data_IF_299592321347
#
_entry.id   IF_299592321347
#
_cell.length_a   1.000
_cell.length_b   1.000
_cell.length_c   1.000
_cell.angle_alpha   90.00
_cell.angle_beta   90.00
_cell.angle_gamma   90.00
#
_symmetry.space_group_name_H-M   'P 1'
#
loop_
_entity.id
_entity.type
_entity.pdbx_description
1 polymer ?
#
# COMPACT_ATOMS: atom_id res chain seq x y z
N UNK A 1 2.54 9.54 21.04
CA UNK A 1 2.12 9.94 19.30
C UNK A 1 0.52 9.28 19.29
N UNK A 2 -0.19 10.35 19.71
CA UNK A 2 -1.87 10.13 18.48
C UNK A 2 -1.83 9.57 17.35
N UNK A 3 -2.27 8.67 17.35
CA UNK A 3 -2.17 7.57 15.76
C UNK A 3 -2.61 8.58 15.05
N UNK A 4 -3.81 8.94 14.76
CA UNK A 4 -3.87 9.85 13.71
C UNK A 4 -3.13 11.14 13.06
N UNK A 5 -1.87 11.33 13.90
CA UNK A 5 -1.11 12.52 13.88
C UNK A 5 0.02 11.40 13.03
N UNK A 6 0.37 9.71 13.14
CA UNK A 6 1.38 8.95 12.14
C UNK A 6 0.44 9.05 10.84
N UNK A 7 -0.74 8.63 10.79
CA UNK A 7 -1.20 8.26 9.34
C UNK A 7 -1.29 9.52 8.32
N UNK A 8 -1.47 11.39 9.27
CA UNK A 8 -1.61 11.84 8.44
C UNK A 8 -0.34 12.61 7.99
N UNK A 9 1.06 12.67 8.78
CA UNK A 9 2.34 12.59 8.08
C UNK A 9 2.53 11.68 7.21
N UNK A 10 2.11 10.47 7.45
CA UNK A 10 2.79 9.19 6.54
C UNK A 10 1.97 10.17 5.25
N UNK A 11 0.73 10.10 5.19
CA UNK A 11 0.11 11.12 3.82
C UNK A 11 0.53 11.92 3.33
N UNK A 12 0.79 12.72 4.42
CA UNK A 12 1.57 13.76 3.97
C UNK A 12 3.16 14.00 3.41
N UNK A 13 3.65 12.92 3.95
CA UNK A 13 4.76 12.46 3.21
C UNK A 13 4.87 12.05 1.65
N UNK A 14 3.29 11.21 1.47
CA UNK A 14 3.01 10.44 0.42
C UNK A 14 2.88 11.32 -0.95
N UNK A 15 2.45 12.55 -0.26
CA UNK A 15 2.17 13.80 -1.45
C UNK A 15 2.91 14.56 -1.35
N UNK A 16 3.72 14.65 -0.58
CA UNK A 16 5.02 15.66 -0.45
C UNK A 16 6.21 14.70 -1.84
N UNK A 17 6.26 13.49 -1.75
CA UNK A 17 6.90 12.65 -2.58
C UNK A 17 6.41 12.60 -4.17
N UNK A 18 5.16 12.40 -4.08
CA UNK A 18 4.83 12.65 -5.48
C UNK A 18 5.13 13.82 -5.90
N UNK A 19 4.74 14.82 -5.62
CA UNK A 19 4.93 16.29 -5.78
C UNK A 19 6.61 16.37 -6.89
N UNK A 20 7.31 15.69 -5.85
CA UNK A 20 9.00 15.90 -5.91
C UNK A 20 9.26 14.58 -7.31
N UNK A 21 8.90 13.54 -6.74
CA UNK A 21 8.56 13.00 -8.59
C UNK A 21 8.00 13.07 -9.35
N UNK A 22 7.04 14.25 -9.51
CA UNK A 22 6.72 14.60 -10.50
C UNK A 22 7.66 15.76 -10.95
N UNK A 23 8.26 16.81 -9.80
CA UNK A 23 9.02 17.83 -10.46
C UNK A 23 10.43 17.55 -10.88
N UNK A 24 10.21 16.08 -10.28
CA UNK A 24 11.49 15.22 -11.12
C UNK A 24 11.57 14.58 -12.48
N UNK A 25 10.68 14.37 -12.79
CA UNK A 25 10.22 13.64 -14.20
C UNK A 25 9.58 14.30 -15.12
N UNK A 26 9.24 16.00 -15.30
CA UNK A 26 8.70 16.82 -15.27
C UNK A 26 7.55 16.24 -15.89
N UNK A 27 6.63 14.60 -15.25
CA UNK A 27 5.28 14.44 -15.54
C UNK A 27 4.73 14.20 -14.23
N UNK A 28 3.15 14.14 -14.00
CA UNK A 28 2.74 14.63 -13.07
C UNK A 28 2.15 12.99 -12.28
N UNK A 29 3.10 12.50 -11.25
CA UNK A 29 3.05 11.24 -10.64
C UNK A 29 1.59 11.33 -9.76
N UNK A 30 0.15 11.22 -10.39
CA UNK A 30 -1.22 11.69 -9.68
C UNK A 30 -1.08 10.22 -8.80
N UNK A 31 -1.66 10.41 -7.70
CA UNK A 31 -1.37 9.35 -6.35
C UNK A 31 -2.77 8.58 -6.43
N UNK A 32 -2.77 7.37 -6.94
CA UNK A 32 -3.91 6.52 -7.08
C UNK A 32 -4.51 6.61 -8.38
N UNK A 33 -3.42 7.11 -9.27
CA UNK A 33 -4.19 7.05 -10.62
C UNK A 33 -2.76 6.78 -11.14
N UNK A 34 -1.40 6.94 -11.70
CA UNK A 34 -0.47 7.19 -11.79
C UNK A 34 -0.23 5.71 -11.46
N UNK A 35 1.20 5.14 -12.19
CA UNK A 35 2.03 3.54 -11.53
C UNK A 35 2.51 4.63 -10.70
N UNK A 36 3.43 5.15 -10.40
CA UNK A 36 4.21 5.90 -9.16
C UNK A 36 3.65 6.42 -8.59
N UNK A 37 2.14 6.59 -8.55
CA UNK A 37 1.58 7.67 -7.77
C UNK A 37 1.02 6.49 -6.93
N UNK A 38 0.30 5.51 -7.35
CA UNK A 38 -0.03 4.50 -6.49
C UNK A 38 0.68 3.04 -6.17
N UNK A 39 1.85 3.27 -6.38
CA UNK A 39 3.26 2.68 -5.54
C UNK A 39 3.21 3.87 -4.35
N UNK A 40 2.98 5.18 -4.00
CA UNK A 40 4.03 6.33 -3.00
C UNK A 40 2.81 5.97 -2.37
N UNK A 41 1.06 5.66 -3.12
CA UNK A 41 -0.06 5.50 -1.68
C UNK A 41 -0.19 4.78 -1.25
N UNK A 42 0.52 3.03 -1.72
CA UNK A 42 0.85 2.13 -1.16
C UNK A 42 1.35 2.03 0.03
N UNK A 43 2.97 2.23 -0.52
CA UNK A 43 3.72 2.15 0.07
C UNK A 43 3.87 2.68 1.46
N UNK A 44 3.90 4.18 1.22
CA UNK A 44 3.89 5.88 1.79
C UNK A 44 2.76 6.01 2.96
N UNK A 45 1.67 5.97 1.97
CA UNK A 45 0.48 5.94 2.70
C UNK A 45 -0.30 5.15 3.46
N UNK A 46 -0.36 3.92 2.70
CA UNK A 46 -0.87 3.14 3.90
C UNK A 46 0.18 2.14 4.35
N UNK A 47 1.48 1.69 3.83
CA UNK A 47 2.44 0.39 4.55
C UNK A 47 2.69 1.40 5.55
N UNK A 48 3.74 2.21 5.30
CA UNK A 48 4.36 2.80 6.36
C UNK A 48 4.00 3.06 7.53
N UNK A 49 2.28 3.42 7.91
CA UNK A 49 1.87 4.12 9.14
C UNK A 49 1.14 2.30 9.38
N UNK A 50 0.86 1.71 8.47
CA UNK A 50 0.50 0.33 9.00
C UNK A 50 1.59 -0.57 9.96
N UNK A 51 2.59 -0.65 9.20
CA UNK A 51 4.03 -1.07 9.89
C UNK A 51 4.18 -0.19 11.61
N UNK A 52 4.32 0.80 11.36
CA UNK A 52 4.39 1.88 12.24
C UNK A 52 3.23 1.58 13.46
N UNK A 53 2.02 1.54 13.18
CA UNK A 53 1.38 0.89 14.07
C UNK A 53 1.39 -0.36 14.51
N UNK A 54 1.87 -1.01 13.38
CA UNK A 54 2.25 -2.41 14.12
C UNK A 54 3.31 -2.62 15.09
N UNK A 55 4.45 -1.86 14.99
CA UNK A 55 5.15 -1.17 15.69
C UNK A 55 4.75 -1.32 17.17
N UNK A 56 3.62 -0.54 17.28
CA UNK A 56 2.76 0.29 18.95
C UNK A 56 2.24 -1.02 19.48
N UNK A 57 1.80 -1.87 18.31
CA UNK A 57 0.27 -2.47 18.85
C UNK A 57 0.52 -3.99 18.79
N UNK A 58 1.21 -4.85 18.16
CA UNK A 58 1.85 -5.98 18.14
C UNK A 58 1.21 -6.92 17.05
N UNK A 59 0.31 -6.18 16.56
CA UNK A 59 -0.41 -6.38 15.86
C UNK A 59 -0.46 -7.04 14.06
N UNK A 60 -0.38 -8.55 14.54
CA UNK A 60 0.12 -9.29 13.18
C UNK A 60 -0.67 -9.10 12.03
N UNK A 61 -2.12 -8.30 11.89
CA UNK A 61 -2.81 -7.93 11.19
C UNK A 61 -2.35 -6.60 10.17
N UNK A 62 -2.04 -5.34 10.62
CA UNK A 62 -1.06 -4.13 10.73
C UNK A 62 0.09 -4.63 9.85
N UNK A 63 0.59 -6.05 10.28
CA UNK A 63 1.89 -5.90 9.58
C UNK A 63 1.81 -7.07 8.28
N UNK A 64 0.27 -7.70 8.34
CA UNK A 64 -0.19 -8.05 6.96
C UNK A 64 -0.34 -7.12 6.02
N UNK A 65 -1.20 -6.10 6.33
CA UNK A 65 -1.64 -5.01 5.56
C UNK A 65 -0.20 -4.15 5.24
N UNK A 66 0.35 -3.68 6.25
CA UNK A 66 1.89 -2.83 5.39
C UNK A 66 2.58 -4.14 4.40
N UNK A 67 2.93 -4.98 5.00
CA UNK A 67 3.48 -5.80 3.77
C UNK A 67 2.70 -5.98 2.50
N UNK A 68 1.77 -6.41 2.29
CA UNK A 68 0.17 -6.21 0.83
C UNK A 68 0.68 -5.45 0.57
N UNK A 69 0.60 -3.92 1.24
CA UNK A 69 0.18 -2.59 0.54
C UNK A 69 1.93 -2.31 0.04
N UNK A 70 2.95 -2.44 0.50
CA UNK A 70 4.16 -2.51 -0.37
C UNK A 70 3.88 -3.29 -1.18
N UNK A 71 3.77 -5.18 -1.41
CA UNK A 71 3.77 -5.32 -2.18
C UNK A 71 3.35 -5.19 -3.21
N UNK A 72 1.94 -4.59 -3.13
CA UNK A 72 1.10 -3.75 -4.43
C UNK A 72 1.81 -2.96 -4.87
N UNK A 73 2.03 -1.26 -4.14
CA UNK A 73 3.44 -0.73 -4.57
C UNK A 73 4.39 -0.83 -5.25
N UNK A 74 4.91 -2.25 -5.01
CA UNK A 74 5.86 -2.91 -6.19
C UNK A 74 5.91 -3.05 -7.31
N UNK A 75 4.29 -4.05 -7.16
CA UNK A 75 3.50 -4.78 -8.45
C UNK A 75 3.36 -3.79 -9.63
N UNK A 76 2.89 -1.99 -8.92
CA UNK A 76 2.62 -1.21 -9.46
C UNK A 76 3.65 -0.56 -10.47
N UNK A 77 4.81 -0.80 -9.61
CA UNK A 77 6.02 -0.10 -10.71
C UNK A 77 6.51 -0.83 -11.70
N UNK A 78 6.33 -2.07 -11.12
CA UNK A 78 6.73 -3.49 -12.05
C UNK A 78 6.34 -3.49 -13.51
N UNK A 79 4.54 -3.41 -13.31
CA UNK A 79 3.75 -3.31 -14.43
C UNK A 79 4.19 -1.81 -15.37
N UNK A 80 4.33 -1.10 -14.60
CA UNK A 80 4.94 0.57 -15.02
C UNK A 80 5.20 0.29 -16.24
N UNK A 81 6.96 -0.42 -15.41
CA UNK A 81 8.33 -0.36 -16.22
C UNK A 81 7.86 -1.25 -17.40
N UNK A 82 7.42 -2.31 -17.48
CA UNK A 82 6.87 -3.50 -18.22
C UNK A 82 6.36 -2.78 -19.59
N UNK A 83 5.43 -1.68 -19.23
CA UNK A 83 4.35 -0.89 -20.12
C UNK A 83 5.20 -0.19 -20.48
N UNK A 84 6.49 0.39 -20.12
CA UNK A 84 6.74 1.57 -20.38
C UNK A 84 6.51 2.70 -19.96
N UNK A 85 5.85 3.40 -18.82
CA UNK A 85 5.58 4.21 -18.97
C UNK A 85 4.36 4.11 -17.30
N UNK A 86 5.39 4.97 -16.47
CA UNK A 86 5.13 5.15 -14.98
C UNK A 86 4.10 6.15 -14.66
N UNK A 87 4.00 7.28 -15.88
CA UNK A 87 3.15 8.04 -15.80
C UNK A 87 1.67 8.35 -16.63
N UNK A 88 1.77 7.19 -17.36
CA UNK A 88 0.75 6.81 -18.07
C UNK A 88 -0.75 6.67 -16.90
N UNK A 89 -1.98 7.12 -17.05
CA UNK A 89 -2.76 7.30 -16.47
C UNK A 89 -3.87 5.52 -16.19
N UNK A 90 -3.55 5.03 -15.30
CA UNK A 90 -4.14 3.87 -15.13
C UNK A 90 -5.68 3.70 -14.97
N UNK A 91 -6.48 4.59 -14.81
CA UNK A 91 -7.83 5.08 -14.33
C UNK A 91 -8.41 3.96 -13.52
N UNK A 92 -8.85 2.30 -14.36
CA UNK A 92 -9.44 1.45 -13.57
C UNK A 92 -8.19 0.71 -13.01
N UNK A 93 -6.93 0.70 -13.06
CA UNK A 93 -6.07 -0.29 -12.59
C UNK A 93 -5.61 0.38 -11.47
N UNK A 94 -6.30 1.67 -10.63
CA UNK A 94 -5.64 1.62 -9.06
C UNK A 94 -7.28 0.83 -8.44
N UNK A 95 -8.23 0.97 -9.00
CA UNK A 95 -9.56 0.43 -8.40
C UNK A 95 -9.02 -1.48 -8.30
N UNK A 96 -8.61 -2.29 -9.65
CA UNK A 96 -8.43 -3.68 -9.36
C UNK A 96 -6.95 -3.85 -8.54
N UNK A 97 -5.66 -2.98 -7.84
CA UNK A 97 -4.87 -3.05 -7.14
C UNK A 97 -5.42 -3.13 -5.93
N UNK A 98 -6.59 -1.98 -5.65
CA UNK A 98 -7.36 -1.85 -4.18
C UNK A 98 -7.86 -2.85 -3.80
N UNK A 99 -8.58 -3.75 -4.94
CA UNK A 99 -9.33 -5.30 -5.03
C UNK A 99 -8.18 -6.40 -4.49
N UNK A 100 -7.40 -5.79 -5.24
CA UNK A 100 -6.12 -6.48 -4.79
C UNK A 100 -6.20 -7.03 -3.25
N UNK A 101 -5.86 -5.54 -3.01
CA UNK A 101 -5.38 -5.87 -1.26
C UNK A 101 -6.14 -5.89 -0.43
N UNK A 102 -7.33 -5.79 -0.85
CA UNK A 102 -8.78 -5.73 -0.24
C UNK A 102 -9.05 -7.47 -0.23
N UNK A 103 -8.55 -8.48 -1.08
CA UNK A 103 -9.07 -9.59 -1.35
C UNK A 103 -7.86 -10.09 -0.30
N UNK A 104 -6.74 -10.07 -1.40
CA UNK A 104 -5.31 -10.30 -0.40
C UNK A 104 -5.25 -10.49 1.11
N UNK A 105 -5.99 -9.33 1.70
CA UNK A 105 -6.03 -9.24 3.05
C UNK A 105 -7.11 -10.03 3.27
N UNK A 106 -8.25 -10.09 3.02
CA UNK A 106 -9.66 -11.38 3.40
C UNK A 106 -8.82 -12.42 3.94
N UNK A 107 -8.45 -13.02 2.66
CA UNK A 107 -7.67 -14.67 2.25
C UNK A 107 -6.58 -14.55 3.71
N UNK A 108 -5.89 -13.55 3.69
CA UNK A 108 -4.23 -13.14 4.65
C UNK A 108 -5.25 -13.90 6.22
N UNK A 109 -6.58 -12.95 6.38
CA UNK A 109 -7.62 -12.89 7.86
C UNK A 109 -7.64 -14.61 7.61
N UNK A 110 -8.51 -15.06 6.97
CA UNK A 110 -9.07 -16.51 6.23
C UNK A 110 -8.09 -17.44 7.62
N UNK A 111 -7.17 -17.30 6.18
CA UNK A 111 -5.73 -18.43 6.57
C UNK A 111 -5.51 -18.63 8.09
N UNK A 112 -5.26 -17.36 8.69
CA UNK A 112 -4.80 -17.36 10.03
C UNK A 112 -6.05 -17.47 10.96
N UNK A 113 -7.28 -17.54 10.67
CA UNK A 113 -8.61 -17.88 11.42
C UNK A 113 -8.79 -19.37 11.48
N UNK A 114 -8.42 -19.99 10.08
CA UNK A 114 -8.32 -21.30 9.78
C UNK A 114 -7.28 -22.16 10.69
N UNK A 115 -5.83 -21.69 10.56
CA UNK A 115 -4.55 -22.40 11.38
C UNK A 115 -5.29 -21.70 12.99
N UNK A 116 -5.82 -21.09 13.58
CA UNK A 116 -6.25 -20.90 15.23
C UNK A 116 -7.28 -22.03 15.65
N UNK A 117 -8.24 -22.26 14.31
CA UNK A 117 -9.26 -23.10 15.05
C UNK A 117 -8.64 -24.66 14.80
N UNK A 118 -7.34 -24.64 14.19
CA UNK A 118 -6.71 -26.11 13.96
C UNK A 118 -5.96 -26.03 15.19
N UNK A 119 -5.28 -25.48 15.88
CA UNK A 119 -4.57 -25.33 17.57
C UNK A 119 -5.35 -25.54 18.29
N UNK A 120 -6.50 -24.97 18.04
CA UNK A 120 -7.33 -25.02 19.92
C UNK A 120 -8.16 -26.53 19.72
N UNK A 121 -7.93 -27.56 18.33
CA UNK A 121 -8.89 -28.70 18.66
C UNK A 121 -7.63 -29.80 18.57
N UNK A 122 -6.28 -29.52 19.36
CA UNK A 122 -5.30 -30.89 19.38
C UNK A 122 -5.25 -30.30 21.10
#
# INVERSE_FOLDING_TARGET
MKRSFVVVGCLGAAVLLAGLVSAITESAAVLGVTSAGISLYLAVGIGLPQYLLYRTSGSLLQLGLATLAVAGGAIAVLVGLVRGSLHADWGTGFIVLLVYVVVGNLLGAGVREFRAGYRSGS
#
